data_IF_217307457131
#
_entry.id   IF_217307457131
#
_cell.length_a   1.000
_cell.length_b   1.000
_cell.length_c   1.000
_cell.angle_alpha   90.00
_cell.angle_beta   90.00
_cell.angle_gamma   90.00
#
_symmetry.space_group_name_H-M   'P 1'
#
loop_
_entity.id
_entity.type
_entity.pdbx_description
1 polymer ?
#
# COMPACT_ATOMS: atom_id res chain seq x y z
N UNK A 1 -33.06 -27.82 20.00
CA UNK A 1 -34.06 -27.48 18.54
C UNK A 1 -33.33 -27.87 17.36
N UNK A 2 -34.22 -29.18 16.51
CA UNK A 2 -33.87 -29.92 15.94
C UNK A 2 -34.36 -29.10 14.20
N UNK A 3 -33.39 -28.74 13.44
CA UNK A 3 -33.49 -28.12 12.10
C UNK A 3 -33.48 -28.85 11.16
N UNK A 4 -34.27 -28.98 9.98
CA UNK A 4 -34.62 -30.02 9.37
C UNK A 4 -34.19 -29.16 7.69
N UNK A 5 -33.40 -29.39 6.84
CA UNK A 5 -33.08 -29.16 5.96
C UNK A 5 -33.97 -29.10 4.33
N UNK A 6 -33.96 -29.03 3.07
CA UNK A 6 -34.88 -29.00 2.25
C UNK A 6 -34.44 -30.45 1.81
N UNK A 7 -33.87 -31.46 1.84
CA UNK A 7 -33.73 -32.72 1.82
C UNK A 7 -33.78 -33.61 2.89
N UNK A 8 -34.84 -32.69 3.74
CA UNK A 8 -35.19 -33.78 4.96
C UNK A 8 -34.08 -34.31 5.69
N UNK A 9 -33.44 -33.72 5.78
CA UNK A 9 -32.43 -34.12 6.60
C UNK A 9 -32.11 -33.75 8.21
N UNK A 10 -31.95 -34.08 9.15
CA UNK A 10 -32.34 -33.72 10.36
C UNK A 10 -30.89 -33.52 11.16
N UNK A 11 -30.64 -32.42 11.69
CA UNK A 11 -29.19 -31.99 12.52
C UNK A 11 -29.39 -31.80 14.00
N UNK A 12 -29.07 -32.66 14.58
CA UNK A 12 -28.82 -32.13 16.03
C UNK A 12 -28.50 -30.56 16.99
N UNK A 13 -27.54 -30.88 16.38
CA UNK A 13 -26.76 -29.63 16.64
C UNK A 13 -26.44 -28.36 15.60
N UNK A 14 -26.39 -26.91 15.62
CA UNK A 14 -26.16 -26.01 14.82
C UNK A 14 -24.66 -25.71 14.07
N UNK A 15 -23.70 -26.80 14.65
CA UNK A 15 -22.31 -26.66 14.03
C UNK A 15 -21.70 -27.05 13.13
N UNK A 16 -23.07 -27.74 12.63
CA UNK A 16 -22.84 -28.88 11.34
C UNK A 16 -23.04 -28.15 9.84
N UNK A 17 -23.10 -26.66 9.69
CA UNK A 17 -23.29 -25.68 8.85
C UNK A 17 -22.15 -25.37 8.21
N UNK A 18 -20.99 -26.04 8.34
CA UNK A 18 -19.54 -25.42 8.13
C UNK A 18 -19.73 -25.21 6.30
N UNK A 19 -19.70 -24.21 5.81
CA UNK A 19 -19.76 -24.19 4.65
C UNK A 19 -19.31 -24.81 3.58
N UNK A 20 -19.38 -25.64 2.90
CA UNK A 20 -18.65 -26.14 1.60
C UNK A 20 -18.72 -24.90 0.84
N UNK A 21 -17.55 -24.80 0.30
CA UNK A 21 -17.43 -23.61 -0.54
C UNK A 21 -17.96 -24.32 -1.76
N UNK A 22 -19.04 -23.45 -2.50
CA UNK A 22 -19.64 -23.89 -3.72
C UNK A 22 -18.66 -24.08 -5.16
N UNK A 23 -18.71 -24.90 -6.01
CA UNK A 23 -17.99 -25.12 -7.03
C UNK A 23 -18.28 -23.45 -7.76
N UNK A 24 -16.33 -22.91 -8.55
CA UNK A 24 -17.10 -22.02 -9.44
C UNK A 24 -17.92 -22.04 -10.80
N UNK A 25 -18.96 -22.52 -10.56
CA UNK A 25 -20.18 -22.60 -11.81
C UNK A 25 -21.02 -21.53 -11.93
N UNK A 26 -21.37 -21.19 -12.96
CA UNK A 26 -22.12 -20.04 -13.54
C UNK A 26 -23.64 -20.32 -12.92
N UNK A 27 -23.99 -21.65 -11.62
CA UNK A 27 -25.18 -21.46 -10.72
C UNK A 27 -24.66 -20.68 -9.53
N UNK A 28 -23.48 -20.73 -9.08
CA UNK A 28 -22.87 -19.85 -8.12
C UNK A 28 -22.70 -18.23 -7.72
N UNK A 29 -23.34 -17.48 -7.21
CA UNK A 29 -23.76 -16.47 -7.80
C UNK A 29 -22.55 -15.44 -7.66
N UNK A 30 -21.75 -15.92 -6.94
CA UNK A 30 -19.56 -15.77 -6.62
C UNK A 30 -19.35 -16.36 -7.85
N UNK A 31 -19.68 -16.71 -8.92
CA UNK A 31 -19.13 -17.10 -9.74
C UNK A 31 -17.85 -15.94 -10.67
N UNK A 32 -16.49 -15.99 -10.71
CA UNK A 32 -15.07 -15.84 -11.48
C UNK A 32 -14.58 -16.61 -13.09
N UNK A 33 -15.14 -16.11 -13.73
CA UNK A 33 -14.57 -16.75 -14.83
C UNK A 33 -12.97 -16.63 -14.86
N UNK A 34 -12.54 -17.44 -15.61
CA UNK A 34 -10.35 -17.82 -15.20
C UNK A 34 -9.97 -16.58 -15.58
N UNK A 35 -10.53 -16.09 -16.91
CA UNK A 35 -10.08 -14.88 -16.99
C UNK A 35 -9.71 -13.50 -16.27
N UNK A 36 -10.31 -13.66 -15.27
CA UNK A 36 -10.91 -12.13 -14.31
C UNK A 36 -9.85 -12.88 -13.02
N UNK A 37 -8.81 -14.33 -13.57
CA UNK A 37 -8.08 -14.63 -11.92
C UNK A 37 -6.92 -14.16 -12.73
N UNK A 38 -6.64 -14.18 -13.93
CA UNK A 38 -5.57 -13.38 -14.61
C UNK A 38 -5.10 -12.16 -14.67
N UNK A 39 -6.17 -11.31 -14.21
CA UNK A 39 -5.66 -9.53 -13.99
C UNK A 39 -5.30 -9.90 -12.61
N UNK A 40 -4.32 -10.06 -12.16
CA UNK A 40 -3.65 -9.60 -11.14
C UNK A 40 -3.73 -8.26 -10.83
N UNK A 41 -4.86 -7.65 -10.12
CA UNK A 41 -4.97 -6.49 -9.51
C UNK A 41 -4.13 -6.04 -9.43
N UNK A 42 -3.00 -4.87 -10.32
CA UNK A 42 -2.60 -4.18 -9.94
C UNK A 42 -3.71 -3.34 -9.38
N UNK A 43 -3.69 -3.24 -7.85
CA UNK A 43 -4.10 -2.16 -6.62
C UNK A 43 -3.76 -1.26 -7.27
N UNK A 44 -4.89 -0.23 -8.09
CA UNK A 44 -4.33 0.92 -8.89
C UNK A 44 -4.56 2.19 -7.41
N UNK A 45 -3.93 2.33 -6.67
CA UNK A 45 -3.31 4.62 -6.55
C UNK A 45 -3.37 4.10 -7.94
N UNK A 46 -4.15 5.16 -8.70
CA UNK A 46 -3.60 5.95 -9.97
C UNK A 46 -2.64 6.66 -9.75
N UNK A 47 -1.50 5.80 -10.09
CA UNK A 47 -0.18 6.69 -10.65
C UNK A 47 -1.09 7.84 -11.27
N UNK A 48 -2.02 7.66 -11.95
CA UNK A 48 -2.91 8.96 -13.08
C UNK A 48 -3.42 10.39 -11.67
N UNK A 49 -3.02 10.55 -10.54
CA UNK A 49 -3.28 11.27 -10.01
C UNK A 49 -2.06 12.22 -9.57
N UNK A 50 -0.61 11.88 -10.60
CA UNK A 50 0.28 12.82 -10.65
C UNK A 50 0.03 13.49 -12.03
N UNK A 51 0.25 15.13 -11.97
CA UNK A 51 0.27 15.95 -12.80
C UNK A 51 1.54 15.12 -13.99
N UNK A 52 1.17 15.42 -15.32
CA UNK A 52 2.25 15.29 -16.29
C UNK A 52 3.12 15.86 -16.09
N UNK A 53 3.37 17.14 -15.04
CA UNK A 53 4.30 17.98 -14.89
C UNK A 53 5.40 16.66 -14.09
N UNK A 54 4.85 16.11 -13.28
CA UNK A 54 5.22 15.11 -12.20
C UNK A 54 6.61 14.07 -12.70
N UNK A 55 5.85 13.45 -13.89
CA UNK A 55 6.35 12.54 -14.51
C UNK A 55 7.79 13.11 -15.69
N UNK A 56 7.05 14.68 -16.38
CA UNK A 56 8.51 15.22 -16.75
C UNK A 56 9.53 15.52 -16.08
N UNK A 57 9.69 16.04 -14.58
CA UNK A 57 10.78 15.97 -13.72
C UNK A 57 10.99 14.92 -13.14
N UNK A 58 10.10 13.56 -13.24
CA UNK A 58 11.08 12.35 -12.81
C UNK A 58 12.03 12.17 -14.16
N UNK A 59 11.57 12.12 -15.74
CA UNK A 59 12.86 12.02 -16.84
C UNK A 59 13.96 13.03 -16.61
N UNK A 60 13.28 14.09 -16.33
CA UNK A 60 14.81 15.63 -16.14
C UNK A 60 15.19 15.22 -14.82
N UNK A 61 15.01 14.39 -13.87
CA UNK A 61 15.67 13.54 -12.37
C UNK A 61 16.78 12.40 -13.36
N UNK A 62 16.58 11.84 -14.23
CA UNK A 62 17.00 10.62 -14.96
C UNK A 62 18.62 11.41 -15.46
N UNK A 63 18.44 12.39 -16.21
CA UNK A 63 19.26 13.27 -16.58
C UNK A 63 20.38 13.70 -15.84
N UNK A 64 20.18 13.27 -14.61
CA UNK A 64 21.48 14.15 -13.58
C UNK A 64 21.95 12.88 -13.14
N UNK A 65 21.25 11.84 -12.84
CA UNK A 65 21.62 10.30 -12.53
C UNK A 65 22.45 9.74 -13.32
N UNK A 66 24.09 9.17 -13.04
CA UNK A 66 24.37 8.80 -13.81
C UNK A 66 23.90 7.20 -14.40
N UNK A 67 23.80 6.55 -13.43
CA UNK A 67 22.88 5.28 -13.00
C UNK A 67 21.51 5.08 -14.20
N UNK A 68 20.70 5.67 -13.85
CA UNK A 68 19.41 6.01 -14.22
C UNK A 68 19.52 6.41 -15.90
N UNK A 69 20.27 7.76 -16.29
CA UNK A 69 20.88 7.74 -17.61
C UNK A 69 22.02 6.71 -18.66
N UNK A 70 22.50 5.72 -17.90
CA UNK A 70 22.81 4.36 -18.82
C UNK A 70 21.51 3.77 -18.64
N UNK A 71 20.54 3.31 -17.96
CA UNK A 71 19.55 1.95 -17.99
C UNK A 71 18.44 2.30 -18.99
N UNK A 72 18.25 4.26 -18.76
CA UNK A 72 17.58 4.68 -19.90
C UNK A 72 18.48 4.45 -21.45
N UNK A 73 19.38 4.60 -21.69
CA UNK A 73 20.20 4.36 -22.83
C UNK A 73 20.45 2.59 -23.10
N UNK A 74 20.06 2.37 -22.26
CA UNK A 74 20.53 0.50 -22.38
C UNK A 74 19.15 0.03 -23.09
N UNK A 75 18.13 0.60 -22.10
CA UNK A 75 16.85 -0.09 -22.36
C UNK A 75 16.12 0.36 -23.51
N UNK A 76 16.32 1.80 -23.91
CA UNK A 76 16.02 2.51 -25.10
C UNK A 76 16.33 1.90 -26.30
N UNK A 77 17.66 1.65 -26.89
CA UNK A 77 18.51 1.22 -27.77
C UNK A 77 18.59 -0.53 -28.71
N UNK A 78 17.49 -0.82 -27.72
CA UNK A 78 17.70 -2.63 -27.74
C UNK A 78 19.37 -3.44 -27.82
N UNK A 79 20.12 -2.63 -27.38
CA UNK A 79 21.84 -2.39 -28.21
C UNK A 79 22.06 -3.37 -27.44
N UNK A 80 23.44 -4.13 -27.99
CA UNK A 80 23.80 -5.14 -27.99
C UNK A 80 25.13 -4.73 -26.78
N UNK A 81 25.18 -3.76 -26.09
CA UNK A 81 25.98 -3.07 -25.00
C UNK A 81 26.15 -3.35 -23.71
N UNK A 82 26.38 -5.05 -23.55
CA UNK A 82 27.20 -5.10 -22.55
C UNK A 82 27.86 -4.50 -21.60
N UNK A 83 28.87 -3.57 -22.04
CA UNK A 83 29.80 -3.07 -21.43
C UNK A 83 29.64 -1.70 -20.62
N UNK A 84 27.85 -1.62 -20.78
CA UNK A 84 27.49 0.02 -19.79
C UNK A 84 26.90 -0.78 -18.89
N UNK A 85 26.63 -1.80 -18.68
CA UNK A 85 25.90 -2.49 -17.65
C UNK A 85 27.50 -3.00 -16.64
N UNK A 86 28.19 -3.04 -17.05
CA UNK A 86 29.45 -3.58 -16.36
C UNK A 86 29.57 -2.17 -15.14
N UNK A 87 29.37 -1.08 -15.85
CA UNK A 87 29.89 -0.21 -14.95
C UNK A 87 28.33 0.11 -13.72
N UNK A 88 27.36 -0.75 -14.03
CA UNK A 88 26.25 -0.53 -12.85
C UNK A 88 26.65 -1.53 -11.56
N UNK A 89 25.95 -1.13 -10.04
CA UNK A 89 26.74 -2.06 -9.21
C UNK A 89 26.04 -3.91 -9.17
N UNK A 90 26.38 -4.79 -8.35
CA UNK A 90 26.06 -5.88 -8.66
C UNK A 90 24.62 -5.93 -8.92
N UNK A 91 23.47 -5.53 -7.74
CA UNK A 91 22.21 -5.30 -7.52
C UNK A 91 21.31 -5.03 -8.95
N UNK A 92 21.73 -4.23 -9.64
CA UNK A 92 21.53 -3.71 -10.82
C UNK A 92 21.63 -4.69 -12.05
N UNK A 93 22.86 -5.45 -11.82
CA UNK A 93 22.93 -6.31 -12.99
C UNK A 93 22.71 -7.59 -12.80
N UNK A 94 22.36 -8.07 -11.49
CA UNK A 94 21.39 -9.24 -11.19
C UNK A 94 20.10 -8.81 -11.64
N UNK A 95 19.52 -7.51 -11.40
CA UNK A 95 17.98 -7.17 -12.00
C UNK A 95 17.92 -7.23 -13.47
N UNK A 96 19.35 -7.40 -13.49
CA UNK A 96 18.93 -6.82 -15.37
C UNK A 96 18.93 -8.35 -16.19
N UNK A 97 20.01 -9.02 -15.65
CA UNK A 97 19.85 -10.30 -15.81
C UNK A 97 18.90 -10.91 -15.56
N UNK A 98 17.90 -11.27 -14.58
CA UNK A 98 16.23 -11.71 -14.75
C UNK A 98 15.23 -10.94 -15.62
N UNK A 99 15.49 -9.84 -16.51
CA UNK A 99 15.16 -9.33 -17.30
C UNK A 99 13.92 -8.26 -16.80
N UNK A 100 14.08 -7.44 -15.36
CA UNK A 100 13.15 -7.27 -14.15
C UNK A 100 13.18 -5.48 -14.68
N UNK A 101 13.93 -4.92 -15.69
CA UNK A 101 14.02 -3.64 -15.77
C UNK A 101 13.04 -3.08 -17.10
N UNK A 102 12.03 -2.11 -17.01
CA UNK A 102 11.22 -1.99 -18.16
C UNK A 102 11.81 -0.67 -18.20
N UNK A 103 11.39 0.17 -19.49
CA UNK A 103 11.14 1.37 -20.03
C UNK A 103 10.26 1.67 -20.71
N UNK A 104 9.31 2.43 -19.72
CA UNK A 104 7.83 2.96 -20.60
C UNK A 104 7.60 4.66 -20.43
N UNK A 105 7.07 5.04 -21.17
CA UNK A 105 7.28 6.70 -22.03
C UNK A 105 8.60 7.22 -20.82
N UNK A 106 9.75 6.76 -20.76
CA UNK A 106 10.78 7.55 -21.02
C UNK A 106 11.28 7.17 -19.12
N UNK A 107 10.32 6.27 -18.80
CA UNK A 107 9.77 5.98 -17.08
C UNK A 107 11.00 4.61 -16.84
N UNK A 108 11.42 4.54 -15.61
CA UNK A 108 12.24 3.10 -15.30
C UNK A 108 11.20 2.36 -14.33
N UNK A 109 10.75 1.51 -14.33
CA UNK A 109 10.36 0.90 -13.90
C UNK A 109 10.91 -0.51 -13.53
N UNK A 110 10.35 -1.25 -12.50
CA UNK A 110 11.09 -2.47 -11.92
C UNK A 110 10.37 -3.53 -11.52
N UNK A 111 10.34 -4.36 -12.02
CA UNK A 111 9.37 -5.47 -11.79
C UNK A 111 10.21 -6.73 -11.40
N UNK A 112 9.34 -6.78 -9.79
CA UNK A 112 9.10 -8.23 -8.89
C UNK A 112 8.10 -9.40 -9.69
N UNK A 113 8.33 -10.33 -8.64
CA UNK A 113 6.98 -11.55 -8.76
C UNK A 113 6.16 -11.18 -8.52
N UNK A 114 5.48 -10.24 -8.43
CA UNK A 114 4.07 -10.01 -8.36
C UNK A 114 3.44 -8.45 -8.07
N UNK A 115 4.61 -7.64 -8.18
CA UNK A 115 4.85 -5.85 -8.45
C UNK A 115 5.65 -5.07 -9.28
N UNK A 116 5.48 -4.04 -9.70
CA UNK A 116 5.60 -3.21 -10.69
C UNK A 116 6.15 -1.91 -10.35
N UNK A 117 6.97 -1.52 -9.95
CA UNK A 117 7.46 -0.20 -9.37
C UNK A 117 8.02 0.54 -9.82
N UNK A 118 7.90 2.03 -9.73
CA UNK A 118 8.70 2.90 -10.49
C UNK A 118 9.77 3.69 -10.17
N UNK A 119 10.77 3.60 -10.91
CA UNK A 119 12.44 4.38 -9.87
C UNK A 119 12.09 5.81 -10.10
N UNK A 120 12.05 6.17 -8.76
CA UNK A 120 12.62 7.99 -8.42
C UNK A 120 13.72 7.94 -7.64
N UNK A 121 14.73 8.98 -8.02
CA UNK A 121 16.06 9.20 -7.42
C UNK A 121 15.82 10.83 -7.01
N UNK A 122 14.86 11.24 -7.12
CA UNK A 122 15.17 12.68 -7.00
C UNK A 122 14.57 12.53 -5.16
N UNK A 123 15.24 13.73 -4.26
CA UNK A 123 14.37 13.71 -2.78
C UNK A 123 13.35 14.60 -3.19
N UNK A 124 13.61 15.42 -4.01
CA UNK A 124 12.19 16.55 -3.93
C UNK A 124 10.83 15.78 -4.29
N UNK A 125 11.46 14.69 -5.72
CA UNK A 125 9.78 14.04 -6.03
C UNK A 125 9.47 13.06 -5.13
N UNK A 126 10.65 12.21 -4.00
CA UNK A 126 9.72 11.47 -3.19
C UNK A 126 8.97 11.87 -2.58
N UNK A 127 9.53 13.08 -1.66
CA UNK A 127 8.62 14.20 -0.71
C UNK A 127 7.37 14.24 -1.55
N UNK A 128 7.58 14.90 -2.75
CA UNK A 128 6.16 15.08 -3.26
C UNK A 128 5.53 13.93 -2.81
N UNK A 129 5.57 12.43 -3.68
CA UNK A 129 5.13 11.12 -3.69
C UNK A 129 4.49 11.02 -1.84
N UNK A 130 5.39 11.08 -0.96
CA UNK A 130 4.91 10.99 0.26
C UNK A 130 3.85 11.80 0.73
N UNK A 131 3.88 13.49 0.61
CA UNK A 131 2.82 14.04 0.42
C UNK A 131 1.60 13.35 0.35
N UNK A 132 1.52 13.25 -1.76
CA UNK A 132 0.23 12.96 -2.40
C UNK A 132 -0.27 11.92 -1.53
N UNK A 133 0.56 11.07 -1.35
CA UNK A 133 0.02 9.64 -0.71
C UNK A 133 -0.51 9.84 0.67
N UNK A 134 -0.26 10.56 1.59
CA UNK A 134 -0.33 10.74 2.61
C UNK A 134 -1.55 11.94 2.89
N UNK A 135 -1.40 13.24 2.26
CA UNK A 135 -2.69 14.16 2.39
C UNK A 135 -4.11 14.00 1.14
N UNK A 136 -3.79 12.80 0.29
CA UNK A 136 -5.21 12.64 -0.49
C UNK A 136 -6.34 12.44 0.35
N UNK A 137 -7.58 13.58 -0.28
CA UNK A 137 -8.94 13.83 0.29
C UNK A 137 -9.62 11.77 0.59
N UNK A 138 -8.74 10.78 -0.75
CA UNK A 138 -9.22 10.05 -0.32
C UNK A 138 -8.25 8.77 0.38
N UNK A 139 -7.57 9.78 1.15
CA UNK A 139 -6.74 9.10 1.95
C UNK A 139 -6.83 9.03 3.47
N UNK A 140 -8.76 9.69 3.48
CA UNK A 140 -9.23 9.96 4.72
C UNK A 140 -9.10 8.72 5.66
N UNK A 141 -7.88 9.18 6.47
CA UNK A 141 -7.72 8.16 7.59
C UNK A 141 -6.94 6.32 7.44
N UNK A 142 -5.93 6.50 5.91
CA UNK A 142 -5.11 5.89 6.14
C UNK A 142 -3.97 5.67 7.08
N UNK A 143 -4.05 4.33 7.62
CA UNK A 143 -3.42 4.33 8.61
C UNK A 143 -1.64 4.40 8.09
N UNK A 144 -0.43 5.29 8.68
CA UNK A 144 0.63 5.02 7.90
C UNK A 144 1.32 3.37 7.54
N UNK A 145 0.77 2.44 8.07
CA UNK A 145 0.76 0.86 6.98
C UNK A 145 0.37 1.09 6.22
N UNK A 146 -0.62 1.57 5.92
CA UNK A 146 -1.21 1.46 4.50
C UNK A 146 -0.54 2.30 3.67
N UNK A 147 -0.34 3.31 3.67
CA UNK A 147 0.93 4.38 2.99
C UNK A 147 2.17 3.63 2.90
N UNK A 148 2.47 3.05 3.53
CA UNK A 148 4.14 2.26 3.81
C UNK A 148 3.37 1.04 2.35
N UNK A 149 2.86 0.79 2.71
CA UNK A 149 2.18 -0.98 1.66
C UNK A 149 1.92 -0.64 0.20
N UNK A 150 1.62 0.69 0.11
CA UNK A 150 1.24 1.16 -1.29
C UNK A 150 2.22 1.80 -1.71
N UNK A 151 3.44 2.68 -1.33
CA UNK A 151 4.79 3.25 -1.50
C UNK A 151 5.70 1.70 -2.09
N UNK A 152 5.43 0.66 -1.06
CA UNK A 152 6.40 -0.19 -1.06
C UNK A 152 5.91 -1.08 -2.58
N UNK A 153 4.48 -0.91 -3.05
CA UNK A 153 4.13 -1.78 -4.46
C UNK A 153 4.51 -0.35 -5.61
N UNK A 154 4.17 0.69 -5.27
CA UNK A 154 3.94 1.51 -6.91
C UNK A 154 5.48 2.21 -7.02
N UNK A 155 6.30 2.36 -5.65
CA UNK A 155 7.73 3.41 -6.04
C UNK A 155 9.10 2.98 -5.51
N UNK A 156 10.04 2.89 -6.07
CA UNK A 156 11.02 2.06 -5.63
C UNK A 156 12.52 3.46 -5.62
N UNK A 157 13.00 3.19 -4.70
CA UNK A 157 14.35 4.07 -4.68
C UNK A 157 15.49 3.22 -3.44
N UNK A 158 15.91 3.69 -3.36
CA UNK A 158 17.70 3.53 -2.45
C UNK A 158 16.97 4.02 -1.05
N UNK A 159 16.89 3.12 0.29
CA UNK A 159 16.59 3.33 1.52
C UNK A 159 14.99 4.12 1.93
N UNK A 160 14.16 3.59 0.90
CA UNK A 160 13.04 3.78 0.93
C UNK A 160 12.37 3.80 2.25
N UNK A 161 13.01 2.65 3.17
CA UNK A 161 11.92 2.72 3.98
C UNK A 161 12.46 3.78 5.45
N UNK A 162 13.38 3.83 5.37
CA UNK A 162 14.23 5.34 6.33
C UNK A 162 13.60 6.86 5.94
N UNK A 163 13.57 6.99 4.21
CA UNK A 163 12.82 7.97 4.42
C UNK A 163 11.70 8.18 4.76
N UNK A 164 10.67 7.29 4.60
CA UNK A 164 9.17 7.14 4.83
C UNK A 164 8.97 7.12 6.47
N UNK A 165 9.96 6.67 7.28
CA UNK A 165 9.97 6.64 8.87
C UNK A 165 10.48 7.83 9.23
N UNK A 166 11.41 8.87 8.84
CA UNK A 166 11.55 9.94 9.14
C UNK A 166 10.69 10.88 8.57
N UNK A 167 9.87 10.60 7.48
CA UNK A 167 8.69 11.51 7.05
C UNK A 167 7.41 10.94 8.40
N UNK A 168 6.99 10.26 8.34
CA UNK A 168 5.76 9.90 9.54
C UNK A 168 6.26 10.43 10.67
N UNK A 169 7.92 10.21 11.64
CA UNK A 169 8.10 10.65 12.51
C UNK A 169 7.97 12.56 12.41
N UNK A 170 8.16 12.96 11.45
CA UNK A 170 8.42 14.47 11.38
C UNK A 170 6.78 15.34 10.58
N UNK A 171 6.01 14.39 10.56
CA UNK A 171 4.70 14.85 10.40
C UNK A 171 4.02 14.89 11.38
N UNK A 172 3.66 16.27 11.67
CA UNK A 172 2.73 16.85 13.08
C UNK A 172 1.20 16.55 13.00
N UNK A 173 0.70 16.20 12.05
CA UNK A 173 -0.75 15.75 12.00
C UNK A 173 -0.53 13.95 12.87
N UNK A 174 0.37 13.46 12.00
CA UNK A 174 0.26 11.58 12.77
C UNK A 174 0.90 11.83 14.10
N UNK A 175 1.55 12.74 14.65
CA UNK A 175 2.33 12.94 15.83
C UNK A 175 1.15 12.98 16.86
N UNK A 176 0.07 14.05 16.09
CA UNK A 176 -0.74 14.41 17.12
C UNK A 176 -1.71 13.26 17.24
N UNK A 177 -1.94 12.47 16.29
CA UNK A 177 -3.50 11.37 15.95
C UNK A 177 -2.56 10.27 17.10
N UNK A 178 -1.26 9.87 17.33
CA UNK A 178 -0.89 9.06 18.39
C UNK A 178 -0.77 9.38 19.58
N UNK A 179 -0.22 10.79 19.86
CA UNK A 179 0.02 11.46 20.91
C UNK A 179 -1.86 11.17 21.77
N UNK A 180 -3.23 11.36 21.37
CA UNK A 180 -4.18 11.18 21.33
C UNK A 180 -4.52 9.84 22.28
N UNK A 181 -3.59 8.82 21.81
CA UNK A 181 -4.26 7.44 22.36
C UNK A 181 -3.45 7.13 23.44
N UNK A 182 -2.39 7.58 23.69
CA UNK A 182 -1.45 7.54 24.71
C UNK A 182 -1.90 8.20 26.24
N UNK A 183 -2.84 9.15 26.06
CA UNK A 183 -3.61 9.17 27.88
C UNK A 183 -4.44 8.07 28.43
N UNK A 184 -3.82 7.21 29.36
CA UNK A 184 -4.25 6.13 30.02
C UNK A 184 -5.61 7.40 30.38
N UNK A 185 -7.20 7.31 29.69
CA UNK A 185 -8.64 7.67 30.23
C UNK A 185 -8.37 7.36 32.17
N UNK A 186 -8.44 7.75 32.74
CA UNK A 186 -8.12 7.89 33.96
C UNK A 186 -8.98 7.36 34.50
N UNK A 187 -8.67 5.99 35.09
CA UNK A 187 -9.48 4.91 35.76
C UNK A 187 -10.93 5.28 36.24
N UNK A 188 -11.92 4.59 35.23
CA UNK A 188 -13.20 4.79 35.57
C UNK A 188 -13.37 4.48 36.91
N UNK A 189 -13.51 5.80 37.72
CA UNK A 189 -13.73 5.84 38.96
C UNK A 189 -15.09 5.48 39.23
N UNK A 190 -15.86 3.84 40.09
CA UNK A 190 -16.69 3.27 40.48
C UNK A 190 -17.16 4.44 41.29
N UNK A 191 -18.32 5.64 40.96
CA UNK A 191 -19.19 6.04 41.94
C UNK A 191 -19.78 5.29 43.36
N UNK A 192 -19.46 5.80 44.33
CA UNK A 192 -19.83 5.58 45.70
C UNK A 192 -21.99 5.53 45.45
N UNK A 193 -22.77 4.31 45.23
CA UNK A 193 -24.01 4.11 45.11
C UNK A 193 -24.22 5.07 46.68
N UNK A 194 -25.58 5.87 46.68
CA UNK A 194 -25.94 6.79 47.56
C UNK A 194 -26.44 5.45 48.82
N UNK A 195 -26.72 5.78 49.60
CA UNK A 195 -27.61 4.72 50.64
C UNK A 195 -28.20 5.29 51.03
N UNK A 196 -28.83 6.70 51.30
CA UNK A 196 -29.49 7.68 51.62
C UNK A 196 -30.34 8.36 50.19
N UNK A 197 -32.13 8.79 50.40
CA UNK A 197 -32.30 9.93 49.44
C UNK A 197 -31.55 11.13 49.68
N UNK A 198 -30.94 11.86 48.54
CA UNK A 198 -30.83 13.61 48.88
C UNK A 198 -29.31 13.38 49.09
N UNK A 199 -28.37 12.45 49.10
CA UNK A 199 -27.02 12.17 49.72
C UNK A 199 -26.04 12.88 48.57
N UNK A 200 -26.43 12.33 47.17
CA UNK A 200 -25.90 13.13 45.90
C UNK A 200 -26.53 13.93 45.34
N UNK A 201 -25.67 15.48 45.68
CA UNK A 201 -27.12 16.18 44.51
C UNK A 201 -25.62 16.99 43.45
N UNK A 202 -25.93 16.53 42.13
CA UNK A 202 -24.90 17.05 41.12
C UNK A 202 -26.00 18.42 40.78
N UNK A 203 -25.14 19.56 40.80
CA UNK A 203 -25.45 20.75 40.45
C UNK A 203 -25.21 21.21 39.05
N UNK A 204 -25.91 20.92 38.05
CA UNK A 204 -25.50 20.94 36.92
C UNK A 204 -25.63 22.83 36.55
N UNK A 205 -24.53 23.44 36.61
CA UNK A 205 -25.00 24.75 36.33
C UNK A 205 -23.77 25.01 34.39
#
# INVERSE_FOLDING_TARGET
>A
MTIVDKDLNIHKNADGLRGVPLPNNIDNPAYVTEEASSQLPMEHISVTDLNTAFFEDIRNSYTHDRICSILCQFLTKDCKYNSLIQALDEIWKKSNDEGRFHLLDGIIYHRTKHKCMMKVVDKSLINHVLKEYHDSPFSEHLSEEKTREKIKTCIWWLMWQKDVEDYFETCKICQKANNSTGKRLGNMIKMKEPRNPWEICIFIG
#
